data_IF_794012843402
#
_entry.id   IF_794012843402
#
_cell.length_a   1.000
_cell.length_b   1.000
_cell.length_c   1.000
_cell.angle_alpha   90.00
_cell.angle_beta   90.00
_cell.angle_gamma   90.00
#
_symmetry.space_group_name_H-M   'P 1'
#
loop_
_entity.id
_entity.type
_entity.pdbx_description
1 polymer ?
#
# COMPACT_ATOMS: atom_id res chain seq x y z
N UNK A 1 -10.35 -4.28 -19.23
CA UNK A 1 -10.99 -3.53 -17.91
C UNK A 1 -9.96 -3.79 -16.63
N UNK A 2 -9.89 -2.79 -16.66
CA UNK A 2 -8.80 -2.22 -15.46
C UNK A 2 -9.73 -3.27 -13.59
N UNK A 3 -8.97 -4.14 -13.59
CA UNK A 3 -9.36 -4.83 -12.09
C UNK A 3 -9.64 -4.24 -11.50
N UNK A 4 -11.04 -3.94 -10.77
CA UNK A 4 -11.44 -3.38 -9.51
C UNK A 4 -10.87 -3.56 -8.39
N UNK A 5 -9.67 -4.64 -8.47
CA UNK A 5 -8.28 -4.58 -7.55
C UNK A 5 -7.81 -3.20 -7.54
N UNK A 6 -7.52 -2.19 -8.47
CA UNK A 6 -6.40 -1.47 -8.11
C UNK A 6 -6.60 -0.24 -7.24
N UNK A 7 -8.27 -0.18 -6.92
CA UNK A 7 -9.08 0.72 -5.75
C UNK A 7 -8.66 0.10 -4.37
N UNK A 8 -8.62 -1.39 -4.28
CA UNK A 8 -8.25 -2.09 -3.30
C UNK A 8 -6.69 -2.59 -2.71
N UNK A 9 -5.89 -1.58 -2.87
CA UNK A 9 -4.24 -1.73 -3.23
C UNK A 9 -3.89 -0.77 -2.06
N UNK A 10 -2.95 -0.65 -1.08
CA UNK A 10 -2.06 0.01 -0.49
C UNK A 10 -0.96 0.55 -1.56
N UNK A 11 -1.34 2.04 -1.94
CA UNK A 11 -0.67 3.17 -2.67
C UNK A 11 0.76 2.65 -2.19
N UNK A 12 1.26 2.72 -1.07
CA UNK A 12 2.81 2.50 -1.29
C UNK A 12 3.06 0.72 -1.42
N UNK A 13 2.67 0.16 -0.67
CA UNK A 13 3.34 -1.35 -1.14
C UNK A 13 2.47 -2.41 -1.73
N UNK A 14 1.36 -2.30 -2.26
CA UNK A 14 0.55 -3.12 -3.04
C UNK A 14 -0.08 -4.31 -2.32
N UNK A 15 -0.11 -4.24 -0.96
CA UNK A 15 -0.92 -5.09 -0.13
C UNK A 15 -2.68 -4.85 -0.35
N UNK A 16 -3.42 -5.41 -1.14
CA UNK A 16 -4.91 -5.91 -1.31
C UNK A 16 -5.39 -5.96 0.33
N UNK A 17 -6.38 -4.78 -0.05
CA UNK A 17 -6.83 -4.55 1.64
C UNK A 17 -8.12 -5.38 1.73
N UNK A 18 -8.97 -5.21 2.77
CA UNK A 18 -10.35 -5.63 2.83
C UNK A 18 -11.49 -4.49 2.53
N UNK A 19 -10.97 -3.98 2.76
CA UNK A 19 -11.97 -2.35 2.03
C UNK A 19 -10.88 -1.21 1.35
N UNK A 20 -11.70 -0.44 0.59
CA UNK A 20 -10.73 0.58 -0.32
C UNK A 20 -10.09 1.36 0.62
N UNK A 21 -8.80 1.53 0.77
CA UNK A 21 -8.05 2.72 1.78
C UNK A 21 -8.38 3.95 1.01
N UNK A 22 -8.84 4.37 0.07
CA UNK A 22 -9.79 5.91 -0.22
C UNK A 22 -10.93 6.06 -0.95
N UNK A 23 -11.66 4.80 -0.40
CA UNK A 23 -13.38 4.85 -0.44
C UNK A 23 -13.38 4.77 -1.96
N UNK A 24 -14.34 4.04 -2.48
CA UNK A 24 -15.01 4.19 -3.73
C UNK A 24 -14.64 4.98 -4.47
N UNK A 25 -14.79 6.26 -4.34
CA UNK A 25 -14.78 7.51 -4.93
C UNK A 25 -13.06 7.66 -5.32
N UNK A 26 -11.84 6.92 -4.72
CA UNK A 26 -10.36 6.74 -4.39
C UNK A 26 -9.94 8.05 -4.32
N UNK A 27 -10.58 8.63 -3.57
CA UNK A 27 -10.18 10.51 -2.79
C UNK A 27 -10.64 10.56 -1.64
N UNK A 28 -11.69 9.31 -0.96
CA UNK A 28 -12.04 9.33 0.68
C UNK A 28 -11.11 8.60 1.58
N UNK A 29 -10.42 8.85 2.15
CA UNK A 29 -8.89 8.04 2.58
C UNK A 29 -10.16 7.44 4.20
N UNK A 30 -9.55 6.18 4.11
CA UNK A 30 -10.10 5.41 5.23
C UNK A 30 -9.57 5.75 6.50
N UNK A 31 -7.81 6.25 6.68
CA UNK A 31 -7.27 6.62 8.20
C UNK A 31 -7.04 5.21 8.84
N UNK A 32 -7.32 4.29 8.26
CA UNK A 32 -6.40 2.73 8.63
C UNK A 32 -5.07 2.92 8.17
N UNK A 33 -4.14 1.88 8.89
CA UNK A 33 -2.93 1.60 8.78
C UNK A 33 -2.77 0.11 8.26
N UNK A 34 -1.92 0.09 6.98
CA UNK A 34 -1.91 -0.53 6.73
C UNK A 34 -1.13 -2.13 7.07
N UNK A 35 -1.10 -3.29 7.43
CA UNK A 35 -0.27 -4.05 7.79
C UNK A 35 1.00 -4.78 7.37
N UNK A 36 1.12 -4.02 5.70
CA UNK A 36 2.54 -4.78 5.77
C UNK A 36 3.16 -3.61 5.98
N UNK A 37 3.00 -2.06 5.17
CA UNK A 37 4.20 -1.20 4.99
C UNK A 37 4.20 -0.37 6.29
N UNK A 38 2.59 -0.48 7.17
CA UNK A 38 2.69 0.45 8.26
C UNK A 38 2.29 2.23 8.12
N UNK A 39 1.99 2.45 6.69
CA UNK A 39 1.46 3.45 5.81
C UNK A 39 0.07 3.90 6.63
N UNK A 40 0.14 5.42 7.21
CA UNK A 40 -2.00 5.70 7.27
C UNK A 40 -2.08 6.09 6.17
N UNK A 41 -3.58 5.46 6.27
CA UNK A 41 -4.35 6.07 4.70
C UNK A 41 -4.62 7.21 4.64
N UNK A 42 -3.92 8.40 3.74
CA UNK A 42 -4.81 9.56 3.98
C UNK A 42 -3.84 10.44 4.83
N UNK A 43 -2.48 9.91 5.08
CA UNK A 43 -1.68 10.83 5.68
C UNK A 43 -0.26 10.82 4.83
N UNK A 44 0.50 10.30 4.69
CA UNK A 44 1.93 9.82 4.15
C UNK A 44 1.64 9.59 2.92
N UNK A 45 0.90 8.59 2.57
CA UNK A 45 0.43 8.39 0.63
C UNK A 45 -0.90 9.44 0.82
N UNK A 46 -1.02 11.03 1.18
CA UNK A 46 -1.79 11.71 0.66
C UNK A 46 -1.70 12.41 -0.46
N UNK A 47 -0.10 12.58 -1.13
CA UNK A 47 0.32 12.78 -2.15
C UNK A 47 1.16 11.52 -2.90
N UNK A 48 1.71 11.55 -4.26
CA UNK A 48 2.59 10.91 -4.92
C UNK A 48 4.00 11.39 -4.82
N UNK A 49 4.54 12.30 -4.55
CA UNK A 49 5.72 12.57 -3.43
C UNK A 49 5.71 11.80 -2.39
N UNK A 50 4.77 11.85 -1.54
CA UNK A 50 4.53 11.63 -0.07
C UNK A 50 4.57 9.74 -0.06
N UNK A 51 3.67 9.31 -1.12
CA UNK A 51 3.80 7.66 -1.39
C UNK A 51 5.27 7.17 -1.71
N UNK A 52 6.38 7.83 -2.63
CA UNK A 52 7.41 7.19 -3.17
C UNK A 52 8.20 7.71 -1.98
N UNK A 53 8.20 8.83 -1.26
CA UNK A 53 9.52 8.81 0.11
C UNK A 53 8.90 7.64 0.99
N UNK A 54 7.35 7.59 1.28
CA UNK A 54 7.23 6.26 2.53
C UNK A 54 7.80 4.86 1.85
N UNK A 55 7.88 4.56 0.21
CA UNK A 55 7.67 3.60 0.16
C UNK A 55 9.22 3.45 -0.20
N UNK A 56 10.28 4.27 -0.34
CA UNK A 56 11.73 4.27 -0.32
C UNK A 56 11.79 3.64 1.30
N UNK A 57 11.55 4.83 2.32
CA UNK A 57 12.21 4.06 3.43
C UNK A 57 11.76 3.10 3.72
N UNK A 58 10.54 2.93 3.79
CA UNK A 58 10.13 1.24 4.14
C UNK A 58 10.73 0.26 2.86
N UNK A 59 10.95 0.03 2.01
CA UNK A 59 12.40 -0.34 1.28
C UNK A 59 13.59 -0.52 2.16
N UNK A 60 14.11 0.72 2.44
CA UNK A 60 15.38 0.93 2.72
C UNK A 60 15.68 0.07 4.18
N UNK A 61 14.26 0.26 5.35
CA UNK A 61 14.17 -0.84 6.55
C UNK A 61 13.90 -2.27 5.93
N UNK A 62 14.17 -3.18 5.21
CA UNK A 62 13.75 -4.75 4.21
C UNK A 62 12.24 -4.74 4.00
N UNK A 63 11.65 -3.85 4.10
CA UNK A 63 10.28 -3.73 3.55
C UNK A 63 9.74 -4.72 4.67
N UNK A 64 9.69 -4.60 6.03
CA UNK A 64 9.49 -5.72 7.05
C UNK A 64 7.96 -4.96 6.89
N UNK A 65 6.97 -6.00 7.58
CA UNK A 65 5.76 -6.24 8.02
C UNK A 65 5.34 -5.07 9.68
N UNK A 66 4.65 -4.73 9.66
CA UNK A 66 4.18 -4.16 10.83
C UNK A 66 3.35 -4.83 11.59
N UNK A 67 2.58 -6.26 11.25
CA UNK A 67 2.10 -7.64 11.91
C UNK A 67 3.38 -8.48 10.67
N UNK A 68 4.10 -9.14 11.44
CA UNK A 68 5.07 -10.20 10.98
C UNK A 68 4.17 -11.12 11.02
N UNK A 69 3.00 -11.66 11.68
CA UNK A 69 2.10 -12.65 12.08
C UNK A 69 1.11 -12.66 10.32
N UNK A 70 1.25 -11.67 9.92
CA UNK A 70 0.06 -11.63 8.65
C UNK A 70 0.59 -11.62 7.46
N UNK A 71 2.57 -11.92 7.61
CA UNK A 71 3.40 -11.90 6.44
C UNK A 71 3.08 -13.59 5.60
N UNK A 72 2.61 -13.24 4.57
CA UNK A 72 3.20 -15.05 4.19
C UNK A 72 4.25 -15.41 3.94
N UNK A 73 4.32 -16.82 4.35
CA UNK A 73 5.54 -17.54 4.09
C UNK A 73 6.86 -17.15 2.97
N UNK A 74 5.78 -17.54 1.55
CA UNK A 74 6.86 -16.70 0.35
C UNK A 74 6.54 -15.62 -0.06
N UNK A 75 6.10 -14.73 0.92
CA UNK A 75 5.98 -13.52 0.38
C UNK A 75 7.51 -13.13 -0.32
N UNK A 76 7.04 -11.90 -1.49
CA UNK A 76 8.68 -11.36 -1.76
C UNK A 76 7.61 -9.36 -2.25
N UNK A 77 8.58 -8.92 -1.50
CA UNK A 77 8.14 -7.23 -1.89
C UNK A 77 8.03 -7.20 -3.32
N UNK A 78 9.25 -7.54 -4.10
CA UNK A 78 9.12 -7.37 -5.44
C UNK A 78 7.65 -7.57 -6.28
N UNK A 79 7.25 -9.12 -5.92
CA UNK A 79 6.14 -9.39 -6.37
C UNK A 79 4.75 -8.58 -5.54
N UNK A 80 5.01 -8.32 -4.72
CA UNK A 80 3.47 -7.01 -3.88
C UNK A 80 3.44 -6.11 -4.58
N UNK A 81 4.49 -5.49 -4.97
CA UNK A 81 4.82 -3.91 -5.61
C UNK A 81 4.25 -3.68 -6.94
N UNK A 82 3.93 -5.39 -7.67
CA UNK A 82 3.32 -4.96 -8.80
C UNK A 82 1.81 -4.57 -8.80
N UNK A 83 1.44 -5.07 -7.71
CA UNK A 83 -0.38 -4.36 -7.82
C UNK A 83 -0.41 -2.81 -7.47
N UNK A 84 0.50 -1.96 -6.95
CA UNK A 84 0.37 -1.03 -7.08
C UNK A 84 0.19 0.14 -8.20
N UNK A 85 -0.99 0.71 -8.61
CA UNK A 85 -1.34 1.50 -9.95
C UNK A 85 -0.36 2.33 -10.29
N UNK A 86 -0.27 2.74 -11.31
CA UNK A 86 0.96 3.02 -11.85
C UNK A 86 0.96 4.74 -11.81
N UNK A 87 0.17 5.29 -11.47
CA UNK A 87 0.63 6.41 -10.69
C UNK A 87 0.83 6.79 -9.44
N UNK A 88 1.06 5.66 -9.11
CA UNK A 88 1.77 5.49 -7.58
C UNK A 88 2.84 5.55 -7.56
N UNK A 89 3.34 4.44 -8.55
CA UNK A 89 4.98 3.36 -9.13
C UNK A 89 5.90 4.72 -8.72
#
# INVERSE_FOLDING_TARGET
>A
MPNNNEKMVCRVCGLIQLDPPWGEDGKSPSYEICSCCGVEFGYEDSSVNGVATYRKKWLEGGANWVDAKERPSNWSAEVQMKNVPTEFM
#
